data_IF_388672199893
#
_entry.id   IF_388672199893
#
_cell.length_a   1.000
_cell.length_b   1.000
_cell.length_c   1.000
_cell.angle_alpha   90.00
_cell.angle_beta   90.00
_cell.angle_gamma   90.00
#
_symmetry.space_group_name_H-M   'P 1'
#
loop_
_entity.id
_entity.type
_entity.pdbx_description
1 polymer ?
#
# COMPACT_ATOMS: atom_id res chain seq x y z
N UNK A 1 30.93 8.10 -24.51
CA UNK A 1 29.25 8.63 -23.95
C UNK A 1 28.07 7.36 -24.11
N UNK A 2 28.42 6.28 -24.66
CA UNK A 2 27.10 5.17 -24.75
C UNK A 2 27.05 4.45 -23.62
N UNK A 3 27.74 4.15 -22.73
CA UNK A 3 28.03 3.31 -21.25
C UNK A 3 27.04 4.67 -20.37
N UNK A 4 26.99 5.90 -20.38
CA UNK A 4 26.27 6.74 -19.54
C UNK A 4 24.45 6.50 -19.57
N UNK A 5 24.49 6.34 -21.21
CA UNK A 5 23.20 6.60 -22.18
C UNK A 5 22.55 5.14 -21.41
N UNK A 6 23.41 4.10 -21.35
CA UNK A 6 22.86 2.98 -21.32
C UNK A 6 22.40 2.71 -20.00
N UNK A 7 23.23 3.14 -18.59
CA UNK A 7 23.27 3.25 -17.39
C UNK A 7 21.72 3.64 -17.08
N UNK A 8 21.63 4.84 -17.80
CA UNK A 8 20.25 6.00 -17.66
C UNK A 8 18.85 5.26 -18.09
N UNK A 9 19.05 4.54 -19.25
CA UNK A 9 17.78 3.84 -20.21
C UNK A 9 17.77 2.50 -19.18
N UNK A 10 18.71 1.76 -17.90
CA UNK A 10 18.32 0.78 -17.30
C UNK A 10 17.67 1.16 -15.74
N UNK A 11 18.25 2.54 -15.78
CA UNK A 11 17.55 3.08 -14.45
C UNK A 11 16.20 3.65 -14.45
N UNK A 12 15.93 4.10 -15.96
CA UNK A 12 14.27 4.37 -15.73
C UNK A 12 13.53 3.10 -16.30
N UNK A 13 14.48 1.56 -16.82
CA UNK A 13 13.25 0.29 -16.62
C UNK A 13 12.77 0.11 -15.66
N UNK A 14 13.91 0.17 -14.52
CA UNK A 14 13.82 -0.81 -12.91
C UNK A 14 13.27 0.33 -12.56
N UNK A 15 13.02 1.50 -12.24
CA UNK A 15 11.80 2.65 -11.61
C UNK A 15 10.58 2.00 -11.33
N UNK A 16 9.87 1.37 -11.96
CA UNK A 16 8.64 0.94 -12.10
C UNK A 16 8.75 -0.74 -11.33
N UNK A 17 9.72 -1.47 -11.03
CA UNK A 17 9.69 -2.56 -10.50
C UNK A 17 10.40 -2.57 -9.22
N UNK A 18 10.54 -1.67 -8.73
CA UNK A 18 10.97 -1.18 -7.36
C UNK A 18 9.58 -0.98 -6.65
N UNK A 19 9.14 0.03 -7.14
CA UNK A 19 7.49 0.30 -6.74
C UNK A 19 6.69 -0.67 -6.70
N UNK A 20 6.81 -2.27 -7.95
CA UNK A 20 5.61 -3.24 -7.18
C UNK A 20 6.29 -3.66 -6.13
N UNK A 21 7.10 -3.57 -5.59
CA UNK A 21 8.05 -4.50 -4.24
C UNK A 21 7.33 -3.80 -3.22
N UNK A 22 6.80 -2.63 -3.25
CA UNK A 22 6.08 -2.09 -1.61
C UNK A 22 5.02 -2.49 -1.74
N UNK A 23 4.44 -3.34 -0.55
CA UNK A 23 3.60 -3.31 0.28
C UNK A 23 2.80 -2.62 1.86
N UNK A 24 2.00 -2.62 1.78
CA UNK A 24 1.10 -1.65 2.34
C UNK A 24 1.63 -1.31 3.80
N UNK A 25 2.51 -2.47 4.36
CA UNK A 25 3.00 -2.72 5.65
C UNK A 25 4.10 -1.54 5.81
N UNK A 26 4.71 -1.23 4.40
CA UNK A 26 5.92 -0.56 3.93
C UNK A 26 5.64 1.24 4.75
N UNK A 27 3.71 1.37 4.22
CA UNK A 27 3.88 2.63 4.34
C UNK A 27 3.09 3.00 5.24
N UNK A 28 3.43 2.05 6.56
CA UNK A 28 3.26 2.44 8.40
C UNK A 28 4.63 2.14 8.54
N UNK A 29 4.96 3.35 9.52
CA UNK A 29 5.88 4.10 10.18
C UNK A 29 5.88 3.26 11.35
N UNK A 30 7.46 2.78 12.09
CA UNK A 30 8.26 1.90 12.38
C UNK A 30 7.50 1.68 13.64
N UNK A 31 7.25 2.70 14.66
CA UNK A 31 6.74 2.55 15.99
C UNK A 31 5.09 1.96 16.36
N UNK A 32 4.02 2.19 14.38
CA UNK A 32 3.15 1.56 14.77
C UNK A 32 3.13 -0.04 13.36
N UNK A 33 4.23 -0.37 13.24
CA UNK A 33 4.13 -1.80 12.71
C UNK A 33 3.39 -3.25 13.70
N UNK A 34 3.63 -3.02 14.60
CA UNK A 34 3.67 -3.97 16.12
C UNK A 34 1.60 -4.04 16.20
N UNK A 35 1.42 -2.85 16.44
CA UNK A 35 -0.24 -2.58 16.13
C UNK A 35 -0.77 -2.45 14.67
N UNK A 36 -0.78 -2.56 13.74
CA UNK A 36 -1.01 -2.89 12.14
C UNK A 36 -0.72 -4.27 12.06
N UNK A 37 0.60 -4.86 12.46
CA UNK A 37 0.41 -6.72 12.58
C UNK A 37 -0.41 -6.99 13.33
N UNK A 38 -0.90 -6.96 14.44
CA UNK A 38 -1.64 -7.09 15.07
C UNK A 38 -3.19 -7.11 14.83
N UNK A 39 -3.42 -5.78 13.89
CA UNK A 39 -5.16 -5.41 13.41
C UNK A 39 -4.91 -6.54 12.31
N UNK A 40 -3.98 -6.28 11.31
CA UNK A 40 -3.87 -7.18 10.12
C UNK A 40 -4.43 -8.98 10.74
N UNK A 41 -3.82 -8.88 11.60
CA UNK A 41 -4.32 -10.41 11.94
C UNK A 41 -5.56 -10.38 12.62
N UNK A 42 -6.59 -9.81 12.55
CA UNK A 42 -7.65 -9.82 13.07
C UNK A 42 -8.70 -10.08 11.86
N UNK A 43 -8.11 -9.38 10.23
CA UNK A 43 -8.66 -9.74 9.01
C UNK A 43 -8.98 -10.72 8.47
N UNK A 44 -10.20 -11.31 8.74
CA UNK A 44 -9.94 -13.05 8.06
C UNK A 44 -11.42 -12.65 6.89
N UNK A 45 -11.06 -13.70 5.98
CA UNK A 45 -12.15 -13.67 5.05
C UNK A 45 -13.42 -14.24 5.79
N UNK A 46 -14.79 -13.57 5.40
CA UNK A 46 -14.69 -13.02 4.06
C UNK A 46 -14.43 -11.01 4.09
N UNK A 47 -14.01 -11.18 5.30
CA UNK A 47 -14.11 -9.16 5.14
C UNK A 47 -13.13 -8.68 4.50
N UNK A 48 -13.39 -7.76 3.69
CA UNK A 48 -12.25 -7.20 2.68
C UNK A 48 -12.10 -5.59 3.73
N UNK A 49 -10.62 -5.22 2.99
CA UNK A 49 -10.19 -3.94 3.62
C UNK A 49 -10.13 -3.01 2.65
N UNK A 50 -9.77 -1.56 2.44
CA UNK A 50 -9.37 -0.53 1.91
C UNK A 50 -8.48 0.42 2.47
N UNK A 51 -6.99 0.50 2.05
CA UNK A 51 -6.55 1.06 2.39
C UNK A 51 -6.13 2.79 1.56
N UNK A 52 -5.90 3.68 2.41
CA UNK A 52 -5.66 5.11 1.62
C UNK A 52 -4.88 5.86 3.07
N UNK A 53 -4.28 6.91 1.45
CA UNK A 53 -3.50 8.13 2.56
C UNK A 53 -4.02 9.32 2.67
N UNK A 54 -4.42 10.11 4.17
CA UNK A 54 -5.31 10.94 4.23
C UNK A 54 -4.79 11.81 5.63
N UNK A 55 -3.99 13.86 4.94
CA UNK A 55 -3.58 14.03 6.53
C UNK A 55 -2.25 13.25 6.51
N UNK A 56 -1.57 12.47 5.86
CA UNK A 56 -0.07 11.94 6.25
C UNK A 56 -0.52 11.51 7.09
N UNK A 57 -1.29 10.21 6.76
CA UNK A 57 -1.78 8.92 7.98
C UNK A 57 -2.34 7.87 7.15
N UNK A 58 -1.90 6.42 7.30
CA UNK A 58 -2.48 4.99 6.76
C UNK A 58 -3.91 5.05 6.99
N UNK A 59 -4.97 5.06 6.80
CA UNK A 59 -5.96 4.46 7.18
C UNK A 59 -6.39 3.24 6.18
N UNK A 60 -7.28 1.97 7.27
CA UNK A 60 -7.64 1.27 6.57
C UNK A 60 -8.90 0.47 7.32
N UNK A 61 -9.82 1.04 6.24
CA UNK A 61 -11.44 0.37 6.65
C UNK A 61 -11.63 -1.03 5.98
N UNK A 62 -12.30 -1.55 7.24
CA UNK A 62 -12.78 -3.25 6.97
C UNK A 62 -14.03 -3.42 7.10
N UNK A 63 -14.84 -3.76 5.93
CA UNK A 63 -16.37 -3.89 5.40
C UNK A 63 -16.35 -5.57 5.61
N UNK A 64 -17.73 -5.73 6.23
CA UNK A 64 -18.12 -6.85 6.21
C UNK A 64 -18.43 -7.58 5.08
N UNK A 65 -18.23 -9.00 4.43
CA UNK A 65 -18.74 -9.24 3.51
C UNK A 65 -19.80 -9.20 2.29
N UNK A 66 -20.84 -8.19 2.66
CA UNK A 66 -21.38 -7.41 1.92
C UNK A 66 -21.18 -6.35 1.66
N UNK A 67 -19.35 -5.98 1.90
CA UNK A 67 -19.24 -4.55 1.21
C UNK A 67 -19.41 -3.24 1.88
N UNK A 68 -20.85 -3.73 2.15
CA UNK A 68 -21.95 -2.03 2.44
C UNK A 68 -21.51 -1.46 3.98
N UNK A 69 -20.66 -2.11 4.99
CA UNK A 69 -20.57 -1.52 6.11
C UNK A 69 -18.97 -1.71 6.44
N UNK A 70 -18.27 -0.87 7.09
CA UNK A 70 -17.39 -0.63 8.01
C UNK A 70 -17.18 -1.42 9.35
N UNK A 71 -16.84 -2.02 9.49
CA UNK A 71 -16.99 -3.29 11.00
C UNK A 71 -16.20 -2.77 11.39
N UNK A 72 -14.90 -2.30 11.23
CA UNK A 72 -13.39 -2.32 11.56
C UNK A 72 -12.61 -1.57 11.16
N UNK A 73 -11.90 -0.41 11.69
CA UNK A 73 -10.84 0.58 11.10
C UNK A 73 -9.75 0.85 12.33
N UNK A 74 -8.89 1.46 11.56
CA UNK A 74 -7.35 1.78 11.91
C UNK A 74 -6.83 2.79 11.04
N UNK A 75 -6.10 3.64 12.07
CA UNK A 75 -5.18 5.01 10.94
C UNK A 75 -4.27 4.88 12.31
N UNK A 76 -2.74 4.52 10.84
CA UNK A 76 -1.64 4.72 11.96
C UNK A 76 -0.34 5.77 10.98
N UNK A 77 -0.15 6.38 11.53
CA UNK A 77 1.49 7.33 10.94
C UNK A 77 2.09 6.85 9.89
N UNK A 78 2.34 7.62 9.04
CA UNK A 78 2.80 7.24 7.93
C UNK A 78 4.30 7.50 7.86
N UNK A 79 4.68 6.15 7.07
CA UNK A 79 6.10 6.21 6.37
C UNK A 79 6.53 7.24 5.82
N UNK A 80 7.67 7.58 5.28
CA UNK A 80 7.98 8.17 4.02
C UNK A 80 7.74 7.51 2.74
N UNK A 81 7.82 6.32 2.78
CA UNK A 81 6.87 5.76 1.38
C UNK A 81 5.32 5.50 1.32
N UNK A 82 4.86 6.66 2.12
CA UNK A 82 3.34 6.01 1.77
C UNK A 82 2.62 6.45 0.70
N UNK A 83 3.17 8.10 0.13
CA UNK A 83 3.09 9.10 -0.57
C UNK A 83 3.18 8.06 -1.85
N UNK A 84 4.48 7.61 -2.12
CA UNK A 84 5.23 6.95 -3.51
C UNK A 84 4.01 6.08 -3.05
N UNK A 85 4.01 4.69 -2.21
CA UNK A 85 2.87 3.76 -2.84
C UNK A 85 1.44 3.74 -2.81
N UNK A 86 0.84 4.90 -2.62
CA UNK A 86 -0.46 5.26 -2.92
C UNK A 86 -0.53 6.38 -4.56
N UNK A 87 0.25 6.65 -4.84
CA UNK A 87 0.80 7.51 -5.93
C UNK A 87 0.04 5.90 -6.82
N UNK A 88 1.33 5.38 -6.57
CA UNK A 88 1.67 3.98 -7.71
C UNK A 88 0.34 2.67 -7.99
N UNK A 89 -0.50 2.82 -6.43
CA UNK A 89 -1.69 2.01 -6.58
C UNK A 89 -2.61 2.72 -7.11
N UNK A 90 -2.54 4.28 -7.56
CA UNK A 90 -3.86 4.89 -7.82
C UNK A 90 -3.53 5.09 -9.65
N UNK A 91 -1.96 4.66 -10.06
CA UNK A 91 -1.92 4.12 -11.23
C UNK A 91 -1.85 2.58 -11.93
N UNK A 92 -2.67 1.85 -11.23
CA UNK A 92 -2.71 0.68 -11.67
C UNK A 92 -4.02 0.76 -11.85
N UNK A 93 -4.37 -0.43 -12.83
CA UNK A 93 -5.84 -0.71 -13.26
C UNK A 93 -6.49 -1.45 -12.10
N UNK A 94 -7.80 -1.15 -11.81
CA UNK A 94 -8.50 -1.45 -10.49
C UNK A 94 -8.23 -2.93 -10.16
N UNK A 95 -8.48 -3.88 -11.13
CA UNK A 95 -8.07 -5.13 -10.92
C UNK A 95 -7.01 -5.62 -9.82
N UNK A 96 -5.92 -4.83 -10.33
CA UNK A 96 -4.37 -5.02 -9.81
C UNK A 96 -4.18 -3.72 -8.64
N UNK A 97 -4.80 -2.99 -8.06
CA UNK A 97 -5.03 -2.13 -6.74
C UNK A 97 -5.54 -3.03 -6.06
N UNK A 98 -6.59 -3.43 -6.56
CA UNK A 98 -7.13 -4.76 -4.99
C UNK A 98 -6.47 -5.88 -4.55
N UNK A 99 -5.50 -6.22 -5.57
CA UNK A 99 -4.12 -7.08 -5.10
C UNK A 99 -3.25 -7.04 -4.42
N UNK A 100 -2.62 -5.31 -4.73
CA UNK A 100 -1.81 -4.50 -4.02
C UNK A 100 -2.15 -4.22 -2.36
N UNK A 101 -3.44 -3.74 -2.16
CA UNK A 101 -4.15 -3.22 -1.32
C UNK A 101 -4.14 -4.55 -0.23
N UNK A 102 -4.35 -5.91 -0.23
CA UNK A 102 -4.64 -6.88 -0.08
C UNK A 102 -3.44 -7.61 0.45
N UNK A 103 -1.85 -7.26 0.15
CA UNK A 103 -1.25 -7.86 0.46
C UNK A 103 0.06 -7.10 1.30
#
# INVERSE_FOLDING_TARGET
MHLLRIVIALATLLAPVAMAALRLRDTIHTENLRIYDSFMSQIHLPMVYHAYLKNNRVHIDVYDHEGGKIVNYATYKSSTRAAAFFQYVSEQPPWKAAHLASS
#
